data_IF_321073945184
#
_entry.id   IF_321073945184
#
_cell.length_a   1.000
_cell.length_b   1.000
_cell.length_c   1.000
_cell.angle_alpha   90.00
_cell.angle_beta   90.00
_cell.angle_gamma   90.00
#
_symmetry.space_group_name_H-M   'P 1'
#
loop_
_entity.id
_entity.type
_entity.pdbx_description
1 polymer ?
#
# COMPACT_ATOMS: atom_id res chain seq x y z
N UNK A 1 -22.35 -0.86 1.88
CA UNK A 1 -22.15 -0.71 0.05
C UNK A 1 -20.82 -0.26 -0.11
N UNK A 2 -20.26 -0.79 -0.98
CA UNK A 2 -18.82 -0.48 -1.74
C UNK A 2 -17.50 -0.52 -0.51
N UNK A 3 -17.97 -1.15 0.19
CA UNK A 3 -17.25 -1.64 1.85
C UNK A 3 -15.72 -2.55 0.99
N UNK A 4 -14.69 -2.33 1.15
CA UNK A 4 -13.26 -3.32 0.72
C UNK A 4 -13.43 -4.63 1.28
N UNK A 5 -13.59 -5.76 0.88
CA UNK A 5 -13.59 -7.36 1.64
C UNK A 5 -12.52 -7.79 0.74
N UNK A 6 -12.01 -8.04 2.16
CA UNK A 6 -10.76 -9.72 1.69
C UNK A 6 -11.17 -10.89 2.50
N UNK A 7 -10.86 -11.91 2.16
CA UNK A 7 -11.16 -13.42 2.38
C UNK A 7 -9.78 -13.92 2.79
N UNK A 8 -9.76 -14.16 4.35
CA UNK A 8 -8.52 -14.77 4.66
C UNK A 8 -8.62 -16.25 4.62
N UNK A 9 -8.51 -17.28 4.22
CA UNK A 9 -8.45 -18.32 4.58
C UNK A 9 -7.43 -19.22 4.89
N UNK A 10 -7.74 -19.90 5.89
CA UNK A 10 -7.55 -21.14 7.06
C UNK A 10 -7.91 -22.28 6.59
N UNK A 11 -6.45 -23.31 7.11
CA UNK A 11 -6.74 -24.52 6.38
C UNK A 11 -8.40 -25.25 6.87
N UNK A 12 -9.04 -25.04 7.39
CA UNK A 12 -10.61 -25.48 7.67
C UNK A 12 -11.97 -24.39 7.80
N UNK A 13 -11.36 -22.86 7.82
CA UNK A 13 -11.89 -21.73 8.14
C UNK A 13 -11.87 -20.99 7.07
N UNK A 14 -12.24 -19.36 7.11
CA UNK A 14 -12.13 -18.32 6.39
C UNK A 14 -12.96 -17.60 7.67
N UNK A 15 -11.82 -16.13 7.36
CA UNK A 15 -11.96 -14.97 8.06
C UNK A 15 -12.58 -13.69 7.02
N UNK A 16 -13.36 -13.36 7.01
CA UNK A 16 -14.22 -12.11 6.24
C UNK A 16 -14.13 -10.83 6.96
N UNK A 17 -12.80 -9.88 5.97
CA UNK A 17 -12.73 -8.79 6.52
C UNK A 17 -13.40 -7.50 6.01
N UNK A 18 -14.11 -6.88 6.19
CA UNK A 18 -14.51 -5.75 5.76
C UNK A 18 -14.77 -4.42 6.50
N UNK A 19 -13.64 -3.69 5.74
CA UNK A 19 -13.60 -2.32 6.10
C UNK A 19 -14.61 -0.80 5.10
N UNK A 20 -14.97 -0.21 5.84
CA UNK A 20 -15.45 1.21 5.27
C UNK A 20 -16.95 0.45 4.72
N UNK A 21 -16.75 1.58 3.40
CA UNK A 21 -18.30 1.79 2.62
C UNK A 21 -19.17 2.90 3.16
N UNK A 22 -20.53 2.86 3.25
CA UNK A 22 -21.31 3.18 4.01
C UNK A 22 -22.31 3.08 4.68
N UNK A 23 -22.18 3.58 5.95
CA UNK A 23 -23.18 3.04 7.36
C UNK A 23 -24.87 2.80 6.57
N UNK A 24 -25.83 3.18 7.57
CA UNK A 24 -27.16 3.21 7.31
C UNK A 24 -27.70 4.24 7.28
N UNK A 25 -27.04 5.90 7.56
CA UNK A 25 -27.58 6.69 7.18
C UNK A 25 -27.00 7.48 6.13
N UNK A 26 -26.48 6.40 5.07
CA UNK A 26 -25.34 6.74 4.09
C UNK A 26 -24.11 7.70 4.52
N UNK A 27 -23.15 6.95 5.85
CA UNK A 27 -22.04 8.16 5.72
C UNK A 27 -20.84 7.34 5.64
N UNK A 28 -19.87 7.71 5.17
CA UNK A 28 -18.72 6.84 5.32
C UNK A 28 -18.10 6.62 6.39
N UNK A 29 -17.67 5.25 6.53
CA UNK A 29 -17.49 4.49 7.81
C UNK A 29 -15.92 4.20 7.80
N UNK A 30 -14.97 4.47 8.98
CA UNK A 30 -13.85 3.83 9.27
C UNK A 30 -13.91 2.16 10.15
N UNK A 31 -14.81 1.98 10.21
CA UNK A 31 -15.30 0.28 10.59
C UNK A 31 -14.75 -0.68 9.93
N UNK A 32 -14.20 -1.37 11.05
CA UNK A 32 -13.31 -2.85 10.20
C UNK A 32 -14.24 -3.69 10.85
N UNK A 33 -15.02 -4.69 10.35
CA UNK A 33 -15.52 -5.63 10.64
C UNK A 33 -15.01 -6.90 10.44
N UNK A 34 -14.34 -8.22 10.90
CA UNK A 34 -14.53 -9.14 10.76
C UNK A 34 -15.29 -9.79 11.20
N UNK A 35 -15.34 -11.11 10.38
CA UNK A 35 -16.51 -12.62 10.39
C UNK A 35 -15.39 -13.94 10.55
N UNK A 36 -15.85 -14.85 11.27
CA UNK A 36 -14.91 -15.43 11.59
C UNK A 36 -16.15 -16.79 11.37
N UNK A 37 -15.51 -17.53 10.17
CA UNK A 37 -16.54 -18.94 10.18
C UNK A 37 -16.58 -19.99 11.00
N UNK A 38 -15.69 -20.04 11.50
CA UNK A 38 -15.65 -21.09 12.72
C UNK A 38 -16.30 -21.25 13.87
N UNK A 39 -16.51 -19.74 14.13
CA UNK A 39 -17.21 -19.17 15.63
C UNK A 39 -18.43 -19.12 14.96
N UNK A 40 -18.82 -18.14 13.53
CA UNK A 40 -20.10 -17.70 13.03
C UNK A 40 -20.00 -16.45 13.61
N UNK A 41 -19.09 -15.68 14.24
CA UNK A 41 -19.07 -14.77 14.78
C UNK A 41 -18.88 -12.81 14.01
N UNK A 42 -19.50 -12.23 14.28
CA UNK A 42 -19.08 -10.46 13.43
C UNK A 42 -17.91 -10.19 14.68
N UNK A 43 -16.81 -9.24 14.55
CA UNK A 43 -16.16 -8.67 16.11
C UNK A 43 -15.48 -7.58 15.09
N UNK A 44 -16.06 -6.33 15.70
CA UNK A 44 -15.35 -4.68 15.53
C UNK A 44 -13.74 -5.14 15.68
N UNK A 45 -12.71 -4.85 15.22
CA UNK A 45 -11.37 -4.54 15.03
C UNK A 45 -11.43 -3.11 15.39
N UNK A 46 -9.93 -2.65 15.58
CA UNK A 46 -9.67 -1.53 15.43
C UNK A 46 -10.36 -0.57 14.13
N UNK A 47 -10.41 0.65 14.35
CA UNK A 47 -11.14 1.56 13.37
C UNK A 47 -10.12 1.91 12.62
N UNK A 48 -10.38 2.04 11.60
CA UNK A 48 -8.87 2.16 10.49
C UNK A 48 -8.57 3.70 9.64
N UNK A 49 -7.99 4.38 9.97
CA UNK A 49 -7.53 5.85 10.11
C UNK A 49 -7.96 6.73 8.93
N UNK A 50 -8.94 6.30 8.03
CA UNK A 50 -9.72 7.32 6.69
C UNK A 50 -11.53 6.54 6.64
N UNK A 51 -12.24 7.63 6.80
CA UNK A 51 -13.25 7.30 6.15
C UNK A 51 -13.31 6.75 4.93
N UNK A 52 -13.63 5.66 4.20
CA UNK A 52 -13.59 5.60 2.30
C UNK A 52 -14.74 4.47 1.88
N UNK A 53 -14.94 4.85 0.89
CA UNK A 53 -15.52 3.57 0.02
C UNK A 53 -15.04 3.58 -1.32
N UNK A 54 -15.44 1.99 -1.71
CA UNK A 54 -15.19 1.87 -3.26
C UNK A 54 -13.39 1.28 -3.72
N UNK A 55 -13.08 0.35 -2.28
CA UNK A 55 -12.02 0.49 -2.38
C UNK A 55 -12.03 -1.60 -2.28
N UNK A 56 -10.16 -1.54 -2.59
CA UNK A 56 -10.12 -2.50 -2.47
C UNK A 56 -9.27 -3.36 -1.15
N UNK A 57 -9.17 -4.16 -0.96
CA UNK A 57 -7.95 -5.09 0.18
C UNK A 57 -7.78 -6.22 -0.46
N UNK A 58 -6.16 -6.22 0.03
CA UNK A 58 -5.78 -7.41 -0.28
C UNK A 58 -4.89 -8.24 0.57
N UNK A 59 -4.58 -9.31 0.98
CA UNK A 59 -4.21 -10.15 1.61
C UNK A 59 -2.90 -10.60 2.00
N UNK A 60 -1.97 -10.28 3.13
CA UNK A 60 -0.87 -10.66 2.83
C UNK A 60 0.17 -11.68 3.73
N UNK A 61 0.29 -13.08 3.24
CA UNK A 61 0.21 -14.58 4.32
C UNK A 61 1.73 -13.85 5.05
N UNK A 62 2.29 -13.73 4.21
CA UNK A 62 4.18 -13.81 5.10
C UNK A 62 4.48 -12.92 6.43
N UNK A 63 3.25 -11.52 6.14
CA UNK A 63 3.07 -10.51 7.15
C UNK A 63 2.20 -10.54 8.31
N UNK A 64 1.20 -11.68 7.38
CA UNK A 64 -0.28 -11.43 8.19
C UNK A 64 -0.88 -9.99 8.35
N UNK A 65 -0.65 -9.12 6.91
CA UNK A 65 -1.23 -8.21 6.98
C UNK A 65 -2.24 -7.90 6.16
N UNK A 66 -3.00 -7.19 6.10
CA UNK A 66 -3.56 -6.32 4.71
C UNK A 66 -3.89 -4.80 4.37
N UNK A 67 -3.28 -5.04 3.45
CA UNK A 67 -3.83 -3.61 2.63
C UNK A 67 -4.09 -3.30 2.20
N UNK A 68 -4.86 -1.65 2.31
CA UNK A 68 -6.63 -1.50 1.95
C UNK A 68 -5.77 -0.09 0.56
N UNK A 69 -6.42 -0.64 -0.26
CA UNK A 69 -5.95 0.51 -1.10
C UNK A 69 -7.25 1.08 -2.13
N UNK A 70 -6.81 2.46 -2.35
CA UNK A 70 -8.36 3.01 -3.62
C UNK A 70 -9.36 2.95 -3.19
N UNK A 71 -9.64 4.60 -2.68
CA UNK A 71 -10.88 4.36 -2.24
C UNK A 71 -11.40 6.20 -2.30
N UNK A 72 -12.55 6.42 -2.47
CA UNK A 72 -13.25 7.99 -2.14
C UNK A 72 -13.19 8.10 -0.57
N UNK A 73 -11.93 9.23 0.17
CA UNK A 73 -12.13 9.47 1.03
C UNK A 73 -13.08 10.42 1.74
N UNK A 74 -14.09 10.52 2.33
CA UNK A 74 -14.59 11.41 3.07
C UNK A 74 -14.26 13.13 3.20
N UNK A 75 -12.77 12.81 3.19
CA UNK A 75 -12.07 14.02 3.31
C UNK A 75 -12.09 14.61 2.26
N UNK A 76 -12.83 15.70 1.97
CA UNK A 76 -12.68 17.62 1.50
C UNK A 76 -12.86 17.54 -0.04
N UNK A 77 -13.46 18.25 0.38
CA UNK A 77 -13.80 19.40 -0.85
C UNK A 77 -12.88 19.97 -1.90
N UNK A 78 -11.49 19.70 -1.56
CA UNK A 78 -10.10 19.72 -1.80
C UNK A 78 -9.69 18.42 -2.87
N UNK A 79 -9.93 19.03 -4.38
CA UNK A 79 -9.45 18.27 -5.73
C UNK A 79 -7.76 17.65 -5.01
N UNK A 80 -7.20 18.61 -4.28
CA UNK A 80 -5.50 18.17 -4.41
C UNK A 80 -5.56 16.80 -3.05
N UNK A 81 -6.28 16.81 -2.60
CA UNK A 81 -6.37 15.30 -1.42
C UNK A 81 -7.02 14.38 -2.21
N UNK A 82 -8.18 14.21 -3.09
CA UNK A 82 -8.55 13.40 -3.79
C UNK A 82 -7.57 12.66 -4.67
N UNK A 83 -6.57 13.56 -4.65
CA UNK A 83 -5.46 13.20 -6.23
C UNK A 83 -4.61 11.35 -5.66
N UNK A 84 -4.19 11.77 -4.16
CA UNK A 84 -3.39 10.88 -4.13
C UNK A 84 -4.26 9.05 -3.59
N UNK A 85 -3.45 8.54 -4.01
CA UNK A 85 -3.25 6.91 -3.73
C UNK A 85 -3.05 6.71 -2.31
N UNK A 86 -3.89 6.71 -1.43
CA UNK A 86 -3.80 6.37 0.04
C UNK A 86 -3.73 4.58 0.18
N UNK A 87 -2.50 4.07 1.11
CA UNK A 87 -2.60 2.79 0.94
C UNK A 87 -2.33 2.79 2.74
N UNK A 88 -3.34 1.93 3.29
CA UNK A 88 -2.93 1.58 4.73
C UNK A 88 -2.91 0.08 5.13
N UNK A 89 -2.23 -0.03 6.06
CA UNK A 89 -1.94 -1.50 6.55
C UNK A 89 -2.79 -1.46 7.30
N UNK A 90 -2.94 -2.87 7.60
CA UNK A 90 -3.61 -3.77 8.84
C UNK A 90 -3.37 -4.66 9.31
N UNK A 91 -2.58 -4.97 10.50
CA UNK A 91 -1.82 -5.83 11.36
C UNK A 91 -2.95 -6.35 11.64
N UNK A 92 -3.10 -8.01 11.16
CA UNK A 92 -4.25 -8.78 12.07
C UNK A 92 -3.92 -9.57 13.20
N UNK A 93 -2.48 -9.53 13.21
CA UNK A 93 -1.40 -9.86 14.49
C UNK A 93 -1.74 -9.08 16.18
N UNK A 94 -1.59 -7.83 15.68
CA UNK A 94 -1.83 -7.37 16.45
C UNK A 94 -3.04 -6.48 16.97
N UNK A 95 -3.83 -6.42 16.00
CA UNK A 95 -5.30 -5.57 15.96
C UNK A 95 -4.88 -3.90 15.86
N UNK A 96 -3.82 -3.69 14.79
CA UNK A 96 -3.17 -2.45 14.92
C UNK A 96 -3.25 -1.88 13.15
N UNK A 97 -3.45 -0.47 12.46
CA UNK A 97 -3.33 0.29 11.72
C UNK A 97 -1.38 0.71 11.80
N UNK A 98 -1.06 0.32 10.79
CA UNK A 98 0.41 0.89 10.32
C UNK A 98 -0.05 1.78 9.16
N UNK A 99 0.06 3.75 9.03
CA UNK A 99 -0.18 4.74 8.50
C UNK A 99 0.91 4.76 7.60
N UNK A 100 2.47 3.84 7.83
CA UNK A 100 3.80 4.23 7.09
C UNK A 100 4.32 3.23 6.01
N UNK A 101 3.70 3.50 4.65
CA UNK A 101 5.33 4.03 4.16
C UNK A 101 4.76 5.09 3.36
N UNK A 102 6.17 6.30 3.03
CA UNK A 102 6.17 7.15 2.19
C UNK A 102 5.80 6.35 1.15
N UNK A 103 4.47 6.41 0.35
CA UNK A 103 4.21 5.89 -0.89
C UNK A 103 4.55 7.11 -1.95
N UNK A 104 5.38 6.72 -3.20
CA UNK A 104 5.44 7.73 -3.99
C UNK A 104 3.86 8.25 -4.38
N UNK A 105 3.41 9.22 -5.08
CA UNK A 105 2.14 9.77 -5.07
C UNK A 105 2.16 8.88 -6.71
N UNK A 106 0.83 8.74 -6.11
CA UNK A 106 0.10 7.90 -7.08
C UNK A 106 -1.35 8.38 -7.33
N UNK A 107 -1.90 8.14 -8.32
CA UNK A 107 -3.52 8.87 -8.56
C UNK A 107 -4.82 7.60 -8.03
N UNK A 108 -5.40 8.82 -7.18
CA UNK A 108 -6.20 7.53 -6.24
C UNK A 108 -7.59 6.92 -7.61
N UNK A 109 -8.17 6.11 -7.35
CA UNK A 109 -9.16 5.24 -8.13
C UNK A 109 -10.03 5.11 -7.44
N UNK A 110 -11.17 5.20 -7.57
CA UNK A 110 -12.77 4.38 -7.24
C UNK A 110 -12.86 3.80 -7.81
N UNK A 111 -13.33 2.35 -7.07
CA UNK A 111 -14.25 0.99 -7.42
C UNK A 111 -12.99 0.37 -8.73
N UNK A 112 -11.71 0.86 -8.51
CA UNK A 112 -10.40 -0.01 -8.70
C UNK A 112 -10.15 -1.52 -7.87
N UNK A 113 -9.52 -2.70 -8.82
CA UNK A 113 -9.49 -3.58 -7.98
C UNK A 113 -7.95 -4.03 -7.83
N UNK A 114 -7.06 -4.54 -6.86
CA UNK A 114 -5.87 -4.74 -6.64
C UNK A 114 -5.67 -6.71 -6.71
N UNK A 115 -4.54 -7.20 -6.56
CA UNK A 115 -4.42 -8.10 -6.60
C UNK A 115 -2.69 -7.97 -6.16
N UNK A 116 -2.24 -9.07 -5.28
CA UNK A 116 -0.95 -9.66 -4.98
C UNK A 116 -0.87 -10.34 -5.84
N UNK A 117 1.29 -9.72 -5.85
CA UNK A 117 1.98 -10.53 -7.28
C UNK A 117 2.96 -11.02 -5.72
N UNK A 118 3.63 -12.14 -5.95
CA UNK A 118 4.74 -12.73 -5.05
C UNK A 118 4.90 -12.26 -3.97
N UNK A 119 3.79 -11.81 -3.06
CA UNK A 119 3.68 -11.12 -1.59
C UNK A 119 4.44 -9.91 -1.29
N UNK A 120 5.12 -9.51 -2.48
CA UNK A 120 5.86 -8.85 -2.48
C UNK A 120 5.49 -7.02 -3.55
N UNK A 121 4.73 -6.92 -4.44
CA UNK A 121 3.86 -6.28 -5.40
C UNK A 121 2.59 -6.32 -5.27
N UNK A 122 1.40 -4.99 -5.07
CA UNK A 122 0.30 -5.09 -5.54
C UNK A 122 0.31 -4.37 -6.85
N UNK A 123 -0.67 -5.18 -7.73
CA UNK A 123 -1.45 -4.46 -8.94
C UNK A 123 -2.56 -4.23 -8.64
N UNK A 124 -2.83 -2.79 -9.23
CA UNK A 124 -4.17 -2.13 -9.18
C UNK A 124 -4.46 -2.10 -11.18
N UNK A 125 -5.74 -2.69 -10.61
CA UNK A 125 -6.22 -2.18 -12.24
C UNK A 125 -7.76 -1.61 -12.34
N UNK A 126 -7.63 -0.70 -13.36
CA UNK A 126 -9.10 -0.17 -13.37
C UNK A 126 -9.51 1.22 -12.58
N UNK A 127 -10.97 1.01 -12.53
CA UNK A 127 -11.70 2.28 -11.10
C UNK A 127 -11.52 3.35 -12.48
N UNK A 128 -12.21 4.21 -11.38
CA UNK A 128 -12.44 6.03 -12.16
C UNK A 128 -11.74 6.46 -11.17
N UNK A 129 -11.04 7.45 -12.12
CA UNK A 129 -9.98 8.56 -11.84
C UNK A 129 -11.01 9.61 -12.51
N UNK A 130 -11.26 10.42 -10.97
CA UNK A 130 -11.92 11.95 -11.24
C UNK A 130 -11.32 12.84 -11.59
N UNK A 131 -11.73 13.44 -12.56
CA UNK A 131 -10.76 14.57 -13.48
C UNK A 131 -9.88 15.29 -12.79
N UNK A 132 -8.51 14.99 -13.11
CA UNK A 132 -6.78 15.81 -12.74
C UNK A 132 -6.93 16.91 -12.76
N UNK A 133 -8.04 17.72 -13.64
CA UNK A 133 -8.26 19.21 -14.33
C UNK A 133 -9.28 19.33 -14.75
N UNK A 134 -9.87 20.35 -14.38
CA UNK A 134 -10.78 20.79 -14.84
C UNK A 134 -10.97 21.24 -16.73
N UNK A 135 -9.53 21.29 -16.72
CA UNK A 135 -9.21 21.42 -18.70
C UNK A 135 -9.17 20.16 -19.11
N UNK A 136 -9.36 18.76 -18.35
CA UNK A 136 -9.50 17.57 -19.00
C UNK A 136 -11.23 17.33 -18.68
N UNK A 137 -11.95 18.25 -19.37
CA UNK A 137 -13.58 17.34 -19.65
C UNK A 137 -13.13 16.50 -19.91
N UNK A 138 -12.27 15.97 -20.92
CA UNK A 138 -12.89 14.82 -21.97
C UNK A 138 -12.03 13.87 -20.95
N UNK A 139 -11.56 13.84 -19.58
CA UNK A 139 -10.93 12.53 -18.62
C UNK A 139 -11.50 11.12 -18.85
N UNK A 140 -11.13 10.22 -19.01
CA UNK A 140 -11.59 8.62 -18.79
C UNK A 140 -12.20 8.42 -17.97
N UNK A 141 -13.03 7.81 -17.79
CA UNK A 141 -14.45 8.37 -16.89
C UNK A 141 -13.31 6.60 -16.11
N UNK A 142 -12.81 5.61 -17.01
CA UNK A 142 -12.92 4.44 -16.73
C UNK A 142 -10.69 4.09 -16.41
N UNK A 143 -9.95 3.90 -16.12
CA UNK A 143 -8.74 3.96 -16.08
C UNK A 143 -8.42 2.61 -16.87
N UNK A 144 -7.41 2.67 -17.57
CA UNK A 144 -6.92 0.81 -18.04
C UNK A 144 -5.30 1.05 -18.09
N UNK A 145 -4.68 2.13 -17.18
CA UNK A 145 -3.30 1.91 -16.64
C UNK A 145 -3.45 0.94 -15.80
N UNK A 146 -2.29 -0.26 -15.48
CA UNK A 146 -1.68 -1.26 -14.33
C UNK A 146 -0.86 0.15 -13.40
N UNK A 147 -1.31 0.58 -11.74
CA UNK A 147 0.11 0.57 -11.39
C UNK A 147 -0.08 -0.53 -10.85
N UNK A 148 1.73 -0.42 -10.28
CA UNK A 148 2.37 -1.36 -9.68
C UNK A 148 3.08 -0.75 -8.13
N UNK A 149 2.92 -1.39 -6.97
CA UNK A 149 3.44 -1.02 -5.72
C UNK A 149 4.18 -2.10 -5.23
N UNK A 150 5.26 -1.37 -5.31
CA UNK A 150 6.51 -2.11 -4.61
C UNK A 150 6.39 -1.78 -3.48
N UNK A 151 5.90 -2.90 -2.29
CA UNK A 151 5.61 -2.71 -0.66
C UNK A 151 6.34 -2.16 -0.03
N UNK A 152 7.71 -2.97 -0.64
CA UNK A 152 9.17 -3.08 0.68
C UNK A 152 9.10 -1.85 0.57
N UNK A 153 9.45 -1.26 -0.73
CA UNK A 153 10.29 0.21 -0.87
C UNK A 153 8.49 1.60 -0.84
N UNK A 154 7.65 1.26 -1.16
CA UNK A 154 7.08 2.46 -1.50
C UNK A 154 6.55 2.70 -2.90
N UNK A 155 7.49 2.17 -3.48
CA UNK A 155 6.89 2.88 -4.61
C UNK A 155 6.19 2.41 -5.85
N UNK A 156 5.59 3.18 -6.61
CA UNK A 156 5.30 3.22 -7.81
C UNK A 156 5.35 3.53 -9.01
N UNK A 157 5.05 2.35 -9.89
CA UNK A 157 5.20 2.38 -11.53
C UNK A 157 4.06 1.66 -12.28
N UNK A 158 3.98 2.12 -13.70
CA UNK A 158 3.05 2.46 -14.09
C UNK A 158 3.00 1.75 -15.75
N UNK A 159 1.71 1.09 -16.03
CA UNK A 159 1.89 0.13 -17.48
C UNK A 159 0.84 0.56 -17.70
N UNK A 160 0.98 1.47 -19.22
CA UNK A 160 0.07 1.74 -20.10
C UNK A 160 0.37 1.17 -21.19
N UNK A 161 -0.66 0.46 -22.15
CA UNK A 161 -0.32 -0.11 -23.33
C UNK A 161 -1.97 -0.17 -23.60
N UNK A 162 -1.74 0.08 -25.09
CA UNK A 162 -3.37 -0.03 -25.79
C UNK A 162 -4.29 -1.35 -25.46
N UNK A 163 -3.65 -2.55 -25.94
CA UNK A 163 -4.08 -3.62 -25.41
C UNK A 163 -4.34 -4.05 -24.71
N UNK A 164 -3.74 -3.50 -23.14
CA UNK A 164 -4.31 -3.35 -21.93
C UNK A 164 -5.20 -2.59 -21.79
N UNK A 165 -4.93 -1.29 -22.07
CA UNK A 165 -6.04 -0.12 -21.76
C UNK A 165 -7.42 -0.07 -22.15
N UNK A 166 -7.72 -1.17 -23.24
CA UNK A 166 -8.88 -1.12 -23.84
C UNK A 166 -9.92 -1.72 -23.17
N UNK A 167 -9.23 -3.11 -21.64
CA UNK A 167 -10.39 -3.24 -20.84
C UNK A 167 -10.40 -2.54 -19.85
N UNK A 168 -10.43 -1.55 -19.62
CA UNK A 168 -10.49 -0.13 -18.51
C UNK A 168 -11.86 -0.43 -17.98
N UNK A 169 -12.24 -0.43 -16.76
CA UNK A 169 -13.34 -0.51 -16.44
C UNK A 169 -13.30 -0.44 -14.55
N UNK A 170 -14.60 0.07 -14.42
CA UNK A 170 -14.87 -0.21 -12.79
C UNK A 170 -15.72 -1.16 -12.35
N UNK A 171 -16.06 -1.53 -10.88
CA UNK A 171 -16.88 -2.25 -10.57
C UNK A 171 -17.02 -3.60 -10.59
N UNK A 172 -15.43 -4.02 -11.19
CA UNK A 172 -15.32 -5.76 -12.00
C UNK A 172 -14.85 -6.44 -10.75
N UNK A 173 -14.79 -7.93 -10.90
CA UNK A 173 -14.10 -8.98 -9.81
C UNK A 173 -12.73 -8.98 -11.11
N UNK A 174 -11.62 -9.17 -9.86
CA UNK A 174 -10.84 -8.99 -10.97
C UNK A 174 -9.96 -10.60 -9.73
N UNK A 175 -9.11 -11.42 -10.45
CA UNK A 175 -8.59 -12.79 -9.72
C UNK A 175 -6.99 -12.19 -10.29
N UNK A 176 -6.18 -12.95 -9.71
CA UNK A 176 -4.74 -13.54 -10.24
C UNK A 176 -4.42 -14.71 -10.47
N UNK A 177 -4.46 -15.22 -11.43
CA UNK A 177 -4.23 -16.63 -11.80
C UNK A 177 -3.30 -17.28 -12.86
N UNK A 178 -2.46 -17.88 -12.41
CA UNK A 178 -1.15 -18.57 -13.58
C UNK A 178 -0.87 -17.20 -14.15
N UNK A 179 -0.24 -16.32 -13.69
CA UNK A 179 0.38 -15.44 -13.99
C UNK A 179 -0.47 -14.31 -15.29
N UNK A 180 -2.16 -14.80 -15.41
CA UNK A 180 -2.44 -13.76 -15.99
C UNK A 180 -3.87 -13.11 -14.75
N UNK A 181 -3.80 -11.63 -15.15
CA UNK A 181 -5.33 -11.09 -14.24
C UNK A 181 -6.44 -11.56 -14.75
N UNK A 182 -7.58 -11.95 -14.60
CA UNK A 182 -8.71 -12.73 -14.96
C UNK A 182 -9.41 -11.65 -14.69
N UNK A 183 -10.33 -11.17 -15.46
CA UNK A 183 -11.65 -10.16 -14.76
C UNK A 183 -12.61 -10.15 -15.33
N UNK A 184 -13.64 -10.18 -14.18
CA UNK A 184 -15.03 -10.33 -14.89
C UNK A 184 -16.40 -9.48 -14.26
N UNK A 185 -16.75 -8.90 -15.57
CA UNK A 185 -17.42 -8.26 -15.37
C UNK A 185 -17.13 -7.01 -15.46
N UNK A 186 -18.25 -6.06 -14.43
CA UNK A 186 -17.97 -3.94 -14.82
C UNK A 186 -18.53 -3.52 -15.47
N UNK A 187 -18.13 -2.39 -15.53
CA UNK A 187 -18.61 -1.35 -16.63
C UNK A 187 -17.52 -0.68 -17.08
N UNK A 188 -17.73 -0.22 -18.31
CA UNK A 188 -16.76 1.23 -18.67
C UNK A 188 -17.62 2.21 -19.35
N UNK A 189 -19.18 2.12 -18.73
CA UNK A 189 -20.12 3.01 -19.37
C UNK A 189 -21.04 1.69 -19.95
N UNK A 190 -20.63 0.96 -20.30
CA UNK A 190 -21.31 0.20 -20.64
C UNK A 190 -21.18 -1.20 -19.90
N UNK A 191 -22.44 -2.07 -18.92
CA UNK A 191 -22.56 -3.06 -18.21
C UNK A 191 -21.75 -4.15 -19.22
N UNK A 192 -20.76 -4.94 -18.91
CA UNK A 192 -20.19 -5.56 -18.99
C UNK A 192 -20.41 -7.34 -18.31
N UNK A 193 -20.58 -8.56 -19.18
CA UNK A 193 -20.93 -9.63 -18.93
C UNK A 193 -19.77 -10.25 -19.70
N UNK A 194 -18.61 -10.25 -19.32
CA UNK A 194 -17.52 -11.33 -20.04
C UNK A 194 -16.60 -11.33 -19.31
N UNK A 195 -15.40 -12.14 -19.38
CA UNK A 195 -14.11 -12.52 -18.77
C UNK A 195 -12.80 -12.16 -19.29
N UNK A 196 -12.34 -11.46 -19.09
CA UNK A 196 -11.10 -11.22 -19.89
C UNK A 196 -9.72 -11.57 -19.10
N UNK A 197 -9.25 -12.15 -20.28
CA UNK A 197 -7.82 -12.58 -19.15
C UNK A 197 -6.52 -11.38 -19.77
N UNK A 198 -5.67 -11.48 -18.97
CA UNK A 198 -4.54 -10.28 -19.34
C UNK A 198 -3.21 -11.19 -18.89
N UNK A 199 -2.49 -12.04 -20.23
CA UNK A 199 -1.53 -13.24 -19.55
C UNK A 199 -0.31 -11.54 -19.35
N UNK A 200 0.06 -11.79 -18.40
CA UNK A 200 1.30 -10.65 -17.64
C UNK A 200 2.67 -10.76 -18.35
N UNK A 201 2.92 -12.90 -18.80
CA UNK A 201 3.97 -13.09 -19.57
C UNK A 201 3.59 -12.27 -20.77
N UNK A 202 3.06 -12.13 -21.34
CA UNK A 202 3.06 -11.69 -23.30
C UNK A 202 2.95 -10.12 -23.12
N UNK A 203 3.06 -9.59 -21.79
CA UNK A 203 3.08 -7.76 -22.08
C UNK A 203 3.97 -7.15 -23.07
N UNK A 204 3.79 -6.41 -23.97
CA UNK A 204 5.05 -5.74 -25.25
C UNK A 204 5.67 -4.49 -23.78
N UNK A 205 6.94 -5.09 -23.78
CA UNK A 205 8.08 -3.34 -23.41
C UNK A 205 7.90 -1.91 -23.34
N UNK A 206 7.91 -1.50 -22.73
CA UNK A 206 6.95 0.01 -22.68
C UNK A 206 8.37 0.46 -23.68
N UNK A 207 7.72 1.68 -24.81
CA UNK A 207 8.26 2.22 -25.82
C UNK A 207 9.46 3.20 -24.98
N UNK A 208 9.30 3.24 -23.78
CA UNK A 208 10.10 4.66 -23.36
C UNK A 208 10.90 4.12 -22.10
N UNK A 209 12.04 3.93 -22.23
CA UNK A 209 13.13 3.90 -21.49
C UNK A 209 13.55 5.30 -20.32
N UNK A 210 12.97 5.33 -19.33
CA UNK A 210 13.64 6.67 -18.78
C UNK A 210 15.35 6.80 -19.17
N UNK A 211 16.15 8.15 -19.21
CA UNK A 211 17.63 8.32 -19.70
C UNK A 211 18.38 7.71 -18.28
N UNK A 212 17.53 6.94 -17.13
CA UNK A 212 18.64 6.77 -16.29
C UNK A 212 18.62 4.86 -16.62
N UNK A 213 19.35 4.17 -17.92
CA UNK A 213 19.70 3.09 -18.31
C UNK A 213 19.93 2.16 -17.08
N UNK A 214 18.80 1.27 -17.03
CA UNK A 214 18.55 -0.20 -16.48
C UNK A 214 17.17 -0.94 -16.49
N UNK A 215 17.10 -1.56 -17.86
CA UNK A 215 16.14 -2.55 -18.16
C UNK A 215 16.63 -3.16 -18.95
N UNK A 216 17.22 -4.32 -18.33
CA UNK A 216 17.47 -5.75 -19.12
C UNK A 216 16.99 -7.05 -18.20
N UNK A 217 15.52 -7.48 -18.68
CA UNK A 217 16.09 -8.97 -18.20
C UNK A 217 14.71 -9.66 -19.06
N UNK A 218 14.80 -10.89 -19.30
CA UNK A 218 14.00 -11.64 -19.96
C UNK A 218 13.94 -12.46 -19.59
N UNK A 219 12.31 -13.17 -19.18
CA UNK A 219 11.85 -14.70 -19.06
C UNK A 219 10.40 -15.23 -19.19
N UNK A 220 9.90 -15.09 -20.01
CA UNK A 220 8.44 -14.65 -20.17
C UNK A 220 7.71 -14.62 -18.74
N UNK A 221 7.58 -13.07 -18.66
CA UNK A 221 7.06 -13.01 -17.63
C UNK A 221 6.81 -11.27 -18.08
N UNK A 222 5.65 -10.50 -17.20
CA UNK A 222 5.69 -9.04 -16.98
C UNK A 222 6.95 -9.16 -15.71
N UNK A 223 8.05 -8.31 -16.74
CA UNK A 223 8.86 -7.90 -15.99
C UNK A 223 8.42 -6.49 -15.49
N UNK A 224 7.83 -6.48 -13.78
CA UNK A 224 7.79 -5.36 -13.26
C UNK A 224 9.16 -4.74 -13.34
N UNK A 225 9.08 -3.46 -13.38
CA UNK A 225 10.11 -2.50 -14.37
C UNK A 225 11.26 -2.56 -13.93
N UNK A 226 12.54 -2.76 -14.71
CA UNK A 226 14.30 -3.35 -14.03
C UNK A 226 14.50 -2.13 -12.94
N UNK A 227 13.85 -1.36 -12.02
CA UNK A 227 14.39 -1.17 -10.63
C UNK A 227 13.94 -2.21 -9.80
N UNK A 228 13.19 -2.96 -10.23
CA UNK A 228 12.34 -4.35 -9.32
C UNK A 228 13.62 -5.46 -9.46
N UNK A 229 15.09 -5.24 -9.66
CA UNK A 229 16.25 -6.17 -8.97
C UNK A 229 16.78 -5.37 -7.93
N UNK A 230 16.41 -5.78 -6.71
CA UNK A 230 17.72 -4.73 -5.55
C UNK A 230 19.06 -4.78 -5.75
N UNK A 231 19.88 -3.98 -6.36
CA UNK A 231 20.77 -3.60 -6.35
C UNK A 231 20.56 -3.59 -4.93
N UNK A 232 19.93 -2.76 -4.17
CA UNK A 232 19.61 -2.58 -2.98
C UNK A 232 19.21 -3.80 -1.55
N UNK A 233 19.29 -3.87 -0.93
CA UNK A 233 18.76 -4.82 -0.13
C UNK A 233 17.30 -4.66 0.58
N UNK A 234 16.43 -5.29 -0.13
CA UNK A 234 15.19 -4.83 0.19
C UNK A 234 14.81 -4.49 1.90
N UNK A 235 15.44 -4.96 2.83
CA UNK A 235 15.42 -5.35 4.27
C UNK A 235 15.42 -3.69 4.38
N UNK A 236 16.07 -3.21 3.59
CA UNK A 236 17.11 -1.39 3.86
C UNK A 236 15.71 -0.80 3.52
N UNK A 237 14.78 -0.95 2.48
CA UNK A 237 14.08 -0.20 2.37
C UNK A 237 12.41 -0.50 3.25
N UNK A 238 12.45 -1.21 3.96
CA UNK A 238 11.43 -1.85 4.29
C UNK A 238 12.06 -0.89 6.10
N UNK A 239 13.06 -1.24 6.08
CA UNK A 239 13.63 -0.26 7.47
C UNK A 239 13.40 1.17 7.40
N UNK A 240 13.35 1.74 6.21
CA UNK A 240 13.30 3.05 6.36
C UNK A 240 12.19 3.55 6.70
N UNK A 241 10.94 2.51 6.51
CA UNK A 241 9.48 2.75 7.30
C UNK A 241 9.24 2.02 8.12
N UNK A 242 9.80 1.31 8.91
CA UNK A 242 9.31 0.73 10.41
C UNK A 242 10.25 0.80 10.98
N UNK A 243 11.36 1.80 11.14
CA UNK A 243 12.06 1.70 12.42
C UNK A 243 11.31 3.62 12.45
N UNK A 244 10.76 4.13 12.10
CA UNK A 244 10.08 5.58 11.99
C UNK A 244 8.51 4.82 13.06
N UNK A 245 8.38 4.07 13.14
CA UNK A 245 7.03 3.28 13.56
C UNK A 245 7.31 2.73 15.09
N UNK A 246 8.75 3.03 15.64
CA UNK A 246 9.33 2.00 16.90
C UNK A 246 9.18 3.81 17.62
N UNK A 247 8.66 3.49 19.08
CA UNK A 247 8.67 4.80 20.00
C UNK A 247 9.43 4.59 21.21
N UNK A 248 10.06 3.46 20.95
CA UNK A 248 10.85 2.99 22.40
C UNK A 248 12.50 2.79 21.85
N UNK A 249 13.31 3.02 22.51
CA UNK A 249 14.37 3.54 22.38
C UNK A 249 15.04 1.87 22.14
N UNK A 250 14.41 0.96 23.71
CA UNK A 250 14.78 -0.13 23.32
C UNK A 250 14.69 -1.27 21.81
N UNK A 251 13.00 -1.06 21.64
CA UNK A 251 12.80 -1.69 20.58
C UNK A 251 13.17 -1.17 18.98
N UNK A 252 13.33 -0.18 19.49
CA UNK A 252 14.15 0.37 17.86
C UNK A 252 15.70 0.40 17.85
N UNK A 253 16.42 0.01 18.99
CA UNK A 253 18.15 -0.52 18.82
C UNK A 253 18.25 -2.14 18.71
N UNK A 254 17.19 -3.13 18.77
CA UNK A 254 16.98 -4.43 18.64
C UNK A 254 16.94 -4.87 16.94
N UNK A 255 16.43 -3.84 16.13
CA UNK A 255 15.83 -4.37 14.98
C UNK A 255 16.97 -3.34 13.85
N UNK A 256 17.33 -4.61 13.28
CA UNK A 256 18.04 -4.64 11.81
C UNK A 256 18.13 -3.11 11.26
N UNK A 257 19.18 -2.10 10.81
CA UNK A 257 18.94 -1.23 9.95
C UNK A 257 18.36 -0.21 10.61
N UNK A 258 17.69 0.16 12.07
CA UNK A 258 17.41 0.85 12.90
C UNK A 258 18.94 1.77 13.78
N UNK A 259 19.00 2.90 13.62
CA UNK A 259 19.10 3.58 15.17
C UNK A 259 18.19 4.70 15.67
N UNK A 260 18.99 4.75 17.02
CA UNK A 260 17.75 5.72 18.01
C UNK A 260 18.31 7.25 18.04
N UNK A 261 17.85 8.46 17.10
CA UNK A 261 18.98 10.03 17.14
C UNK A 261 17.44 10.61 17.81
N UNK A 262 18.18 11.76 18.76
CA UNK A 262 17.28 13.13 18.83
C UNK A 262 15.76 12.80 19.24
N UNK A 263 15.87 11.36 19.98
CA UNK A 263 14.49 11.37 21.12
C UNK A 263 13.98 10.67 19.63
N UNK A 264 14.24 9.74 18.53
CA UNK A 264 12.87 9.04 18.00
C UNK A 264 14.12 7.61 17.48
N UNK A 265 13.42 7.10 16.91
CA UNK A 265 13.80 5.55 15.86
C UNK A 265 13.85 6.34 14.67
N UNK A 266 14.72 5.86 13.92
CA UNK A 266 15.37 6.41 12.27
C UNK A 266 16.38 5.39 12.18
N UNK A 267 15.83 5.63 10.10
CA UNK A 267 16.98 4.58 9.82
C UNK A 267 18.12 5.19 9.78
N UNK A 268 19.08 4.16 10.13
CA UNK A 268 20.71 4.40 10.30
C UNK A 268 21.15 3.69 9.14
N UNK A 269 21.82 4.76 7.85
CA UNK A 269 22.54 4.68 6.60
C UNK A 269 23.94 4.07 7.27
N UNK A 270 24.43 3.62 8.05
CA UNK A 270 25.44 3.21 8.47
C UNK A 270 25.73 1.74 7.90
N UNK A 271 24.73 1.19 7.69
CA UNK A 271 24.46 -0.01 8.17
C UNK A 271 24.45 -0.32 6.39
N UNK A 272 24.30 0.58 5.45
CA UNK A 272 24.62 0.38 3.95
C UNK A 272 25.54 -0.20 3.88
N UNK A 273 25.81 -1.39 3.21
CA UNK A 273 27.00 -1.85 1.97
C UNK A 273 27.55 -0.58 1.31
N UNK A 274 28.62 -0.23 1.50
CA UNK A 274 28.97 0.86 1.07
C UNK A 274 29.92 -0.11 -0.22
N UNK A 275 30.01 0.62 -1.60
CA UNK A 275 29.56 1.87 -2.16
C UNK A 275 28.95 1.84 -3.32
N UNK A 276 27.51 2.85 -3.86
CA UNK A 276 27.39 3.38 -4.82
C UNK A 276 25.90 3.79 -5.02
N UNK A 277 24.90 3.58 -4.16
CA UNK A 277 23.57 4.51 -3.84
C UNK A 277 23.88 6.13 -3.14
N UNK A 278 23.65 6.86 -4.93
CA UNK A 278 23.14 8.04 -4.48
C UNK A 278 21.69 8.33 -4.18
N UNK A 279 21.70 8.89 -3.18
CA UNK A 279 20.23 8.71 -2.28
C UNK A 279 20.26 10.04 -2.73
N UNK A 280 19.22 10.68 -3.92
CA UNK A 280 19.00 11.80 -4.11
C UNK A 280 18.66 12.67 -3.76
N UNK A 281 19.12 13.77 -3.01
CA UNK A 281 18.81 14.57 -2.27
C UNK A 281 17.53 15.24 -1.68
N UNK A 282 16.57 14.80 -2.78
CA UNK A 282 15.59 15.35 -2.88
C UNK A 282 14.33 14.90 -1.87
N UNK A 283 15.04 13.88 -1.18
CA UNK A 283 13.30 13.48 -0.02
C UNK A 283 13.58 14.29 1.01
N UNK A 284 12.96 15.41 1.27
CA UNK A 284 12.82 16.07 2.39
C UNK A 284 11.98 15.24 4.14
N UNK A 285 11.38 14.01 3.41
CA UNK A 285 10.33 13.41 4.42
C UNK A 285 10.91 12.20 5.25
N UNK A 286 12.39 12.09 4.65
CA UNK A 286 12.91 10.58 5.82
C UNK A 286 13.78 11.20 6.82
N UNK A 287 13.21 10.49 8.11
CA UNK A 287 14.01 10.62 9.51
C UNK A 287 15.01 9.79 9.57
N UNK A 288 16.14 10.22 8.75
CA UNK A 288 17.39 9.49 8.43
C UNK A 288 17.80 10.28 9.89
N UNK A 289 18.75 8.87 10.61
CA UNK A 289 19.76 8.93 11.67
C UNK A 289 20.90 9.18 10.73
N UNK A 290 21.91 10.43 11.22
CA UNK A 290 22.86 10.44 10.63
C UNK A 290 23.94 9.88 11.68
N UNK A 291 24.56 8.38 10.77
CA UNK A 291 25.62 7.80 11.65
C UNK A 291 26.42 7.75 12.81
N UNK A 292 26.97 9.93 12.97
CA UNK A 292 27.25 9.96 13.99
C UNK A 292 26.52 10.02 15.08
N UNK A 293 25.31 10.39 15.13
CA UNK A 293 24.35 10.06 15.84
C UNK A 293 23.12 9.29 16.59
N UNK A 294 23.70 7.73 15.90
CA UNK A 294 23.21 6.93 16.04
C UNK A 294 23.48 6.27 17.27
N UNK A 295 22.67 5.77 18.27
CA UNK A 295 22.49 4.75 19.15
C UNK A 295 22.34 3.29 18.45
N UNK A 296 22.85 2.59 19.27
CA UNK A 296 22.96 0.71 18.64
C UNK A 296 22.85 0.20 20.08
N UNK A 297 22.41 -0.87 19.95
CA UNK A 297 22.48 -1.43 21.29
C UNK A 297 23.98 -2.55 21.16
N UNK A 298 24.71 -2.34 22.36
CA UNK A 298 24.36 -2.68 23.25
C UNK A 298 24.47 -1.07 24.52
N UNK A 299 25.24 -0.15 23.46
CA UNK A 299 25.83 1.14 24.05
C UNK A 299 24.32 2.24 24.30
N UNK A 300 23.52 1.30 25.71
CA UNK A 300 22.85 2.39 26.70
C UNK A 300 22.00 3.63 25.98
N UNK A 301 20.91 3.05 25.79
CA UNK A 301 19.28 4.23 25.58
C UNK A 301 19.74 4.86 26.70
N UNK A 302 19.29 6.13 26.60
CA UNK A 302 18.87 7.17 27.71
C UNK A 302 18.13 6.67 29.19
N UNK A 303 18.83 6.21 30.14
CA UNK A 303 18.34 6.24 31.43
C UNK A 303 16.84 6.55 31.07
N UNK A 304 15.42 5.74 31.14
CA UNK A 304 14.76 6.36 30.88
C UNK A 304 13.96 7.38 32.38
N UNK A 305 13.91 8.69 31.74
CA UNK A 305 12.31 9.26 32.73
C UNK A 305 11.40 8.57 32.83
N UNK A 306 10.81 7.05 33.66
CA UNK A 306 9.96 6.66 33.58
C UNK A 306 8.82 7.88 32.97
N UNK A 307 8.27 7.68 32.10
CA UNK A 307 6.60 8.69 31.84
C UNK A 307 5.35 7.73 32.11
N UNK A 308 5.28 7.22 33.40
CA UNK A 308 4.49 6.98 34.41
C UNK A 308 3.67 8.52 34.11
N UNK A 309 3.05 8.90 33.17
CA UNK A 309 1.66 9.95 33.10
C UNK A 309 0.70 9.35 33.52
N UNK A 310 0.48 8.81 35.04
CA UNK A 310 -1.00 8.85 35.60
C UNK A 310 -1.98 9.88 34.77
N UNK A 311 -2.53 9.29 34.73
CA UNK A 311 -3.89 9.90 34.59
C UNK A 311 -4.23 10.21 35.92
N UNK A 312 -4.18 11.82 36.52
CA UNK A 312 -4.59 12.14 37.24
C UNK A 312 -4.54 13.83 37.44
N UNK A 313 -5.28 14.63 36.78
CA UNK A 313 -6.81 15.04 37.06
C UNK A 313 -7.05 16.19 37.90
N UNK A 314 -7.88 16.67 37.13
CA UNK A 314 -8.35 17.91 37.68
C UNK A 314 -10.26 17.86 37.55
N UNK A 315 -10.75 17.66 38.12
CA UNK A 315 -12.10 18.24 38.28
C UNK A 315 -11.72 19.81 39.42
N UNK A 316 -12.41 20.62 38.61
CA UNK A 316 -13.18 21.54 38.92
C UNK A 316 -14.31 22.68 38.41
#
# INVERSE_FOLDING_TARGET
MDSSTVVVVKSQSYQLYVYGGFDALGYFTRVLSMFDSATLKWTNLASGPIALAGGTGVYNEKTNTIQFFSAYPLLLTDSILQRHQYVFEYSISTDTWSQNAVQGISHNRYLAQAVYIDQEYAIMFGGQEKGWDSSRIDDDCFSGEMQILDIACGTWSYYDDPTVTRYRRLGFGMVMRNNSLVLVGGSDGVLKNDIVQINLSTLPQPSTVPPDGQCNLVSGNLTLPPQCKPTVNRDICRAQTYCSAEFACSTCSERLYCGWCNDRCGFDNSTLPLPNLQISQNMSFVNLCLAATSIKSPNSCPAGISLFKHMNGIFL
#
